data_IF_731814027284
#
_entry.id   IF_731814027284
#
_cell.length_a   1.000
_cell.length_b   1.000
_cell.length_c   1.000
_cell.angle_alpha   90.00
_cell.angle_beta   90.00
_cell.angle_gamma   90.00
#
_symmetry.space_group_name_H-M   'P 1'
#
loop_
_entity.id
_entity.type
_entity.pdbx_description
1 polymer ?
#
# COMPACT_ATOMS: atom_id res chain seq x y z
N UNK A 1 35.05 23.81 -30.82
CA UNK A 1 33.49 24.53 -30.86
C UNK A 1 32.42 23.36 -30.29
N UNK A 2 31.62 24.43 -29.21
CA UNK A 2 30.56 23.50 -28.85
C UNK A 2 29.28 23.67 -29.68
N UNK A 3 28.48 22.73 -29.96
CA UNK A 3 27.39 22.70 -30.73
C UNK A 3 26.84 23.12 -29.88
N UNK A 4 25.64 24.16 -29.41
CA UNK A 4 24.38 24.61 -29.12
C UNK A 4 23.21 23.41 -29.52
N UNK A 5 23.34 21.92 -28.26
CA UNK A 5 22.12 21.04 -28.50
C UNK A 5 21.13 21.54 -28.11
N UNK A 6 20.02 21.11 -29.42
CA UNK A 6 18.47 21.83 -29.12
C UNK A 6 17.81 20.61 -28.53
N UNK A 7 16.88 20.42 -27.18
CA UNK A 7 16.08 19.38 -27.31
C UNK A 7 14.70 19.72 -27.16
N UNK A 8 13.62 18.95 -27.41
CA UNK A 8 12.15 18.96 -27.43
C UNK A 8 12.03 18.21 -25.64
N UNK A 9 10.95 18.81 -25.17
CA UNK A 9 10.97 18.61 -23.87
C UNK A 9 9.19 18.09 -23.87
N UNK A 10 9.25 17.04 -23.18
CA UNK A 10 8.13 15.76 -22.96
C UNK A 10 7.71 15.41 -21.49
N UNK A 11 6.40 15.78 -21.30
CA UNK A 11 6.15 15.44 -19.91
C UNK A 11 5.35 14.04 -20.04
N UNK A 12 5.55 13.37 -18.74
CA UNK A 12 4.64 11.91 -18.48
C UNK A 12 3.89 11.64 -17.44
N UNK A 13 2.26 11.78 -17.91
CA UNK A 13 1.72 12.37 -16.80
C UNK A 13 1.12 10.53 -16.07
N UNK A 14 1.31 10.41 -14.95
CA UNK A 14 0.95 9.04 -14.51
C UNK A 14 -0.20 9.46 -13.64
N UNK A 15 -1.30 8.84 -13.49
CA UNK A 15 -2.28 8.86 -12.70
C UNK A 15 -2.33 7.95 -11.05
N UNK A 16 -2.84 8.64 -9.96
CA UNK A 16 -2.39 8.38 -8.83
C UNK A 16 -3.91 8.30 -7.85
N UNK A 17 -4.20 7.07 -7.37
CA UNK A 17 -5.40 7.26 -6.95
C UNK A 17 -5.44 6.83 -5.36
N UNK A 18 -5.83 7.72 -4.16
CA UNK A 18 -5.45 7.65 -3.19
C UNK A 18 -7.58 7.71 -2.38
N UNK A 19 -7.34 6.31 -1.38
CA UNK A 19 -8.70 6.40 -0.87
C UNK A 19 -8.72 7.55 0.33
N UNK A 20 -10.27 7.43 0.65
CA UNK A 20 -10.93 7.79 1.77
C UNK A 20 -9.49 7.87 3.10
N UNK A 21 -9.29 8.76 3.53
CA UNK A 21 -8.31 8.60 5.37
C UNK A 21 -9.20 7.69 6.29
N UNK A 22 -8.84 7.22 7.20
CA UNK A 22 -9.03 6.51 8.03
C UNK A 22 -7.99 6.91 9.33
N UNK A 23 -8.58 7.88 10.21
CA UNK A 23 -7.19 8.21 10.91
C UNK A 23 -5.88 8.79 10.88
N UNK A 24 -5.78 9.31 9.41
CA UNK A 24 -4.62 9.55 8.94
C UNK A 24 -4.06 8.60 8.09
N UNK A 25 -4.60 7.41 7.97
CA UNK A 25 -3.69 6.57 7.49
C UNK A 25 -5.09 6.33 6.32
N UNK A 26 -4.51 5.84 4.91
CA UNK A 26 -4.79 5.55 3.27
C UNK A 26 -4.22 4.61 2.48
N UNK A 27 -4.94 4.10 1.94
CA UNK A 27 -4.40 3.40 0.59
C UNK A 27 -3.94 4.19 -0.77
N UNK A 28 -2.97 4.38 -1.39
CA UNK A 28 -2.35 4.81 -2.69
C UNK A 28 -2.20 3.93 -3.40
N UNK A 29 -2.50 4.41 -4.83
CA UNK A 29 -2.22 3.22 -5.89
C UNK A 29 -1.36 3.73 -6.70
N UNK A 30 -0.65 3.63 -7.60
CA UNK A 30 0.41 4.11 -8.62
C UNK A 30 0.11 3.61 -9.78
N UNK A 31 -0.06 4.01 -10.52
CA UNK A 31 0.53 2.84 -11.84
C UNK A 31 1.95 3.38 -12.22
N UNK A 32 2.90 2.69 -12.46
CA UNK A 32 3.98 1.91 -13.01
C UNK A 32 4.13 0.73 -14.26
N UNK A 33 5.49 1.45 -14.76
CA UNK A 33 5.50 0.31 -15.71
C UNK A 33 6.03 -1.02 -14.87
N UNK A 34 5.85 -2.24 -15.93
CA UNK A 34 6.30 -3.37 -15.45
C UNK A 34 8.06 -2.95 -15.55
N UNK A 35 8.34 -3.70 -14.34
CA UNK A 35 9.89 -4.29 -14.41
C UNK A 35 9.91 -5.63 -15.59
N UNK A 36 11.10 -5.73 -16.32
CA UNK A 36 11.37 -6.37 -17.44
C UNK A 36 10.58 -7.02 -17.99
N UNK A 37 8.97 -6.22 -18.06
CA UNK A 37 8.35 -6.67 -19.42
C UNK A 37 7.39 -5.46 -19.86
N UNK A 38 6.45 -5.49 -21.06
CA UNK A 38 5.80 -4.24 -21.25
C UNK A 38 4.47 -4.65 -20.64
N UNK A 39 4.34 -3.21 -20.54
CA UNK A 39 2.88 -2.51 -20.03
C UNK A 39 2.56 -1.98 -18.51
N UNK A 40 1.52 -1.61 -18.05
CA UNK A 40 1.47 -1.02 -16.42
C UNK A 40 1.51 -2.20 -15.71
N UNK A 41 1.28 -1.74 -14.65
CA UNK A 41 0.85 -2.39 -13.27
C UNK A 41 0.55 -1.29 -12.20
N UNK A 42 -0.75 -1.45 -11.59
CA UNK A 42 -0.59 -0.67 -10.39
C UNK A 42 0.13 -1.29 -9.57
N UNK A 43 0.47 -0.65 -8.39
CA UNK A 43 1.08 -0.71 -7.32
C UNK A 43 0.21 -0.21 -6.10
N UNK A 44 -0.07 -1.06 -5.23
CA UNK A 44 -0.66 -0.40 -3.50
C UNK A 44 0.06 -0.69 -2.67
N UNK A 45 0.27 0.79 -2.29
CA UNK A 45 0.29 1.61 -1.00
C UNK A 45 -0.37 1.24 0.19
N UNK A 46 -0.19 0.83 1.09
CA UNK A 46 -0.56 1.18 2.75
C UNK A 46 0.24 2.21 3.40
N UNK A 47 -0.23 3.30 3.69
CA UNK A 47 0.37 4.94 4.37
C UNK A 47 -0.05 5.06 5.71
N UNK A 48 1.03 4.76 6.59
CA UNK A 48 0.04 4.23 8.09
C UNK A 48 0.87 5.31 8.57
N UNK A 49 0.43 6.75 9.43
CA UNK A 49 0.67 7.80 10.42
C UNK A 49 1.78 7.23 11.09
N UNK A 50 2.58 7.66 11.32
CA UNK A 50 3.99 8.00 12.57
C UNK A 50 3.49 8.52 13.78
N UNK A 51 2.08 9.16 13.81
CA UNK A 51 1.65 9.23 15.32
C UNK A 51 1.48 7.76 16.24
N UNK A 52 1.14 6.45 15.33
CA UNK A 52 0.69 5.08 15.59
C UNK A 52 2.39 4.09 15.65
N UNK A 53 3.24 4.96 15.78
CA UNK A 53 4.61 4.36 15.34
C UNK A 53 4.91 4.27 16.76
N UNK A 54 5.82 3.19 17.01
CA UNK A 54 6.35 3.05 18.73
C UNK A 54 7.79 2.59 18.27
N UNK A 55 8.92 2.40 19.38
CA UNK A 55 10.07 1.52 19.61
C UNK A 55 9.88 1.68 21.38
N UNK A 56 9.95 0.08 21.34
CA UNK A 56 9.94 -0.30 23.25
C UNK A 56 8.59 -0.06 24.05
N UNK A 57 7.97 0.04 23.38
CA UNK A 57 6.77 1.01 24.10
C UNK A 57 6.38 2.52 23.82
N UNK A 58 7.20 2.90 23.53
CA UNK A 58 7.39 4.53 23.63
C UNK A 58 6.97 5.03 22.26
N UNK A 59 6.52 6.01 21.87
CA UNK A 59 6.30 6.91 20.46
C UNK A 59 7.60 7.03 20.17
N UNK A 60 7.54 7.53 18.66
CA UNK A 60 8.43 7.83 18.21
C UNK A 60 8.97 9.13 17.69
N UNK A 61 7.47 9.83 18.18
CA UNK A 61 7.58 10.95 17.80
C UNK A 61 8.70 12.10 18.28
N UNK A 62 9.74 13.38 17.86
CA UNK A 62 10.21 14.06 18.69
C UNK A 62 11.68 12.55 18.88
N UNK A 63 11.74 11.85 18.11
CA UNK A 63 12.91 11.06 18.95
C UNK A 63 13.88 10.58 17.45
N UNK A 64 15.13 10.52 17.12
CA UNK A 64 16.07 9.94 16.38
C UNK A 64 16.05 8.53 16.03
N UNK A 65 15.48 7.95 15.22
CA UNK A 65 15.25 6.68 14.47
C UNK A 65 17.23 6.05 14.38
N UNK A 66 17.21 4.73 14.85
CA UNK A 66 18.49 4.44 14.72
C UNK A 66 18.60 3.19 13.83
N UNK A 67 19.98 2.92 13.14
CA UNK A 67 19.73 1.98 11.81
C UNK A 67 19.69 0.60 12.53
N UNK A 68 18.38 -0.31 12.24
CA UNK A 68 18.11 -1.36 12.97
C UNK A 68 17.00 -1.57 14.01
N UNK A 69 16.37 -0.39 14.09
CA UNK A 69 14.99 -0.35 15.12
C UNK A 69 14.28 -0.85 14.44
N UNK A 70 13.12 -1.35 14.77
CA UNK A 70 12.10 -2.32 14.56
C UNK A 70 10.94 -1.28 15.24
N UNK A 71 10.48 -0.86 14.38
CA UNK A 71 8.80 0.08 14.60
C UNK A 71 8.03 -0.78 14.68
N UNK A 72 7.09 -0.79 15.39
CA UNK A 72 6.11 -0.68 15.84
C UNK A 72 4.92 -0.15 15.62
N UNK A 73 4.10 -1.05 14.94
CA UNK A 73 2.69 0.54 14.56
C UNK A 73 1.59 -0.66 15.73
N UNK A 74 0.98 0.22 15.73
CA UNK A 74 -0.13 -0.64 17.46
C UNK A 74 -1.28 -0.23 16.29
N UNK A 75 -2.33 -1.63 16.14
CA UNK A 75 -3.35 -1.48 15.84
C UNK A 75 -4.13 -1.81 16.77
N UNK A 76 -5.38 -0.78 16.66
CA UNK A 76 -6.74 -0.93 17.15
C UNK A 76 -7.11 -1.66 16.50
N UNK A 77 -8.09 -2.85 16.92
CA UNK A 77 -8.30 -4.07 16.41
C UNK A 77 -9.51 -3.88 15.35
N UNK A 78 -11.03 -2.75 15.56
CA UNK A 78 -12.03 -2.24 16.00
C UNK A 78 -11.68 -1.37 14.50
N UNK A 79 -10.78 -0.53 14.52
CA UNK A 79 -10.30 0.54 13.78
C UNK A 79 -9.91 0.16 12.33
N UNK A 80 -9.19 -0.70 12.61
CA UNK A 80 -7.79 -1.27 11.19
C UNK A 80 -8.52 -2.40 10.73
N UNK A 81 -9.76 -2.94 11.44
CA UNK A 81 -10.75 -4.21 10.30
C UNK A 81 -11.68 -2.94 9.06
N UNK A 82 -11.65 -2.00 9.32
CA UNK A 82 -12.09 -0.90 7.96
C UNK A 82 -11.22 -0.96 7.07
N UNK A 83 -9.75 -0.31 7.81
CA UNK A 83 -8.60 -0.41 6.80
C UNK A 83 -8.51 -1.21 5.88
N UNK A 84 -8.51 -2.62 6.70
CA UNK A 84 -7.94 -3.55 6.09
C UNK A 84 -9.33 -4.41 5.20
N UNK A 85 -10.63 -3.80 5.47
CA UNK A 85 -11.16 -4.44 4.53
C UNK A 85 -11.57 -3.53 3.35
N UNK A 86 -10.68 -2.33 3.39
CA UNK A 86 -11.00 -1.54 2.12
C UNK A 86 -9.30 -1.91 1.02
N UNK A 87 -8.63 -2.22 1.91
CA UNK A 87 -7.23 -2.82 1.54
C UNK A 87 -7.55 -3.80 0.62
N UNK A 88 -8.47 -5.08 0.85
CA UNK A 88 -8.88 -6.13 0.40
C UNK A 88 -9.83 -5.54 -0.89
N UNK A 89 -11.01 -4.82 -0.54
CA UNK A 89 -11.31 -4.33 -2.03
C UNK A 89 -10.45 -3.68 -3.21
N UNK A 90 -10.05 -3.05 -2.65
CA UNK A 90 -8.93 -1.88 -3.68
C UNK A 90 -7.79 -3.04 -4.00
N UNK A 91 -7.33 -3.92 -3.68
CA UNK A 91 -6.42 -4.66 -4.51
C UNK A 91 -7.10 -5.87 -5.20
N UNK A 92 -8.70 -5.95 -5.35
CA UNK A 92 -9.24 -6.87 -5.70
C UNK A 92 -9.95 -6.57 -6.89
N UNK A 93 -9.88 -5.04 -6.58
CA UNK A 93 -9.81 -4.53 -8.08
C UNK A 93 -8.90 -4.06 -8.86
N UNK A 94 -7.50 -4.14 -8.51
CA UNK A 94 -6.56 -3.80 -9.24
C UNK A 94 -6.27 -4.64 -10.91
N UNK A 95 -6.67 -5.58 -10.63
CA UNK A 95 -6.92 -6.10 -12.13
C UNK A 95 -7.56 -7.79 -11.69
N UNK A 96 -7.98 -8.05 -12.88
CA UNK A 96 -8.16 -9.69 -12.93
C UNK A 96 -7.79 -10.59 -12.38
N UNK A 97 -6.51 -10.58 -12.25
CA UNK A 97 -5.92 -11.82 -11.35
C UNK A 97 -6.17 -11.40 -10.55
N UNK A 98 -5.88 -9.98 -9.36
CA UNK A 98 -5.64 -10.20 -7.71
C UNK A 98 -7.03 -10.20 -7.63
N UNK A 99 -8.31 -9.97 -8.09
CA UNK A 99 -9.56 -10.43 -8.43
C UNK A 99 -9.56 -11.73 -7.85
N UNK A 100 -9.22 -12.74 -8.73
CA UNK A 100 -9.06 -14.19 -8.20
C UNK A 100 -8.75 -14.47 -7.26
N UNK A 101 -7.00 -13.97 -7.08
CA UNK A 101 -6.21 -14.71 -5.64
C UNK A 101 -6.99 -14.23 -4.26
N UNK A 102 -7.55 -12.93 -4.19
CA UNK A 102 -8.25 -12.83 -3.13
C UNK A 102 -9.45 -13.23 -3.17
N UNK A 103 -10.54 -13.83 -3.91
CA UNK A 103 -11.22 -14.83 -3.79
C UNK A 103 -11.03 -15.65 -3.23
N UNK A 104 -9.86 -16.28 -3.57
CA UNK A 104 -9.26 -17.97 -2.85
C UNK A 104 -8.48 -17.61 -1.69
N UNK A 105 -8.27 -16.35 -1.61
CA UNK A 105 -7.94 -16.44 0.02
C UNK A 105 -9.02 -16.39 1.07
N UNK A 106 -10.10 -15.27 0.59
CA UNK A 106 -11.28 -15.69 1.32
C UNK A 106 -11.99 -16.60 1.54
N UNK A 107 -11.77 -17.85 0.24
CA UNK A 107 -12.52 -19.00 0.19
C UNK A 107 -11.68 -19.91 1.28
N UNK A 108 -10.42 -19.86 0.89
CA UNK A 108 -9.41 -20.66 2.01
C UNK A 108 -9.96 -20.34 3.41
N UNK A 109 -9.80 -18.99 3.86
CA UNK A 109 -10.29 -18.51 5.23
C UNK A 109 -11.68 -18.94 5.89
N UNK A 110 -12.95 -18.66 4.90
CA UNK A 110 -13.65 -19.86 5.25
C UNK A 110 -13.98 -21.13 5.65
N UNK A 111 -13.15 -21.90 4.37
CA UNK A 111 -13.34 -23.34 4.36
C UNK A 111 -12.49 -23.38 5.98
N UNK A 112 -11.66 -22.96 6.46
CA UNK A 112 -10.93 -23.30 7.58
C UNK A 112 -11.51 -23.17 8.67
N UNK A 113 -12.07 -21.92 8.72
CA UNK A 113 -13.35 -21.72 9.65
C UNK A 113 -14.20 -22.24 9.90
N UNK A 114 -14.70 -23.19 8.64
CA UNK A 114 -16.26 -24.18 8.92
C UNK A 114 -15.16 -25.68 9.61
N UNK A 115 -14.02 -25.97 9.62
CA UNK A 115 -13.43 -27.24 9.81
C UNK A 115 -12.88 -26.87 11.54
N UNK A 116 -13.26 -25.95 12.25
CA UNK A 116 -12.55 -25.85 13.78
C UNK A 116 -14.04 -26.10 14.57
N UNK A 117 -15.48 -25.76 13.98
CA UNK A 117 -16.56 -26.07 14.36
C UNK A 117 -16.96 -27.63 14.51
#
# INVERSE_FOLDING_TARGET
MIIPLTFNEYEIVKPVLISEYIDNDFIEIKIKNKQKAVGIQPMLFLNLSAKNFYINNESIIGKNIQTKDVIQYVIDPKKFMNLFVNLLLVFANLSKEHNQDILRILNSILDYSINIE
#
